data_IF_838687627156
#
_entry.id   IF_838687627156
#
_cell.length_a   1.000
_cell.length_b   1.000
_cell.length_c   1.000
_cell.angle_alpha   90.00
_cell.angle_beta   90.00
_cell.angle_gamma   90.00
#
_symmetry.space_group_name_H-M   'P 1'
#
loop_
_entity.id
_entity.type
_entity.pdbx_description
1 polymer ?
#
# COMPACT_ATOMS: atom_id res chain seq x y z
N UNK A 1 0.64 13.36 15.28
CA UNK A 1 1.27 12.02 14.89
C UNK A 1 1.09 11.06 13.86
N UNK A 2 2.24 10.71 13.02
CA UNK A 2 1.55 10.47 11.94
C UNK A 2 1.97 8.95 11.96
N UNK A 3 1.36 8.09 11.29
CA UNK A 3 1.44 6.47 10.88
C UNK A 3 1.57 6.13 9.44
N UNK A 4 2.35 5.72 9.14
CA UNK A 4 2.54 5.12 7.66
C UNK A 4 3.00 3.66 7.29
N UNK A 5 2.04 3.37 6.33
CA UNK A 5 2.06 2.16 6.50
C UNK A 5 2.76 1.78 5.16
N UNK A 6 4.32 1.23 5.09
CA UNK A 6 4.75 0.66 3.44
C UNK A 6 4.27 -0.21 3.04
N UNK A 7 4.80 -0.12 1.63
CA UNK A 7 4.35 -1.46 1.38
C UNK A 7 5.50 -2.52 0.90
N UNK A 8 5.61 -3.74 0.43
CA UNK A 8 6.67 -4.53 0.49
C UNK A 8 7.76 -4.19 -0.75
N UNK A 9 7.19 -3.46 -1.30
CA UNK A 9 8.00 -3.14 -2.82
C UNK A 9 8.47 -1.97 -2.74
N UNK A 10 8.60 -0.54 -1.09
CA UNK A 10 8.76 0.15 -0.57
C UNK A 10 9.91 0.56 -0.75
N UNK A 11 10.76 1.55 -1.16
CA UNK A 11 12.76 1.73 -1.38
C UNK A 11 12.64 2.95 0.01
N UNK A 12 13.62 3.29 -0.02
CA UNK A 12 13.87 4.17 0.74
C UNK A 12 13.77 5.25 0.74
N UNK A 13 13.87 5.82 -0.84
CA UNK A 13 13.31 6.95 -1.01
C UNK A 13 12.02 7.32 -0.64
N UNK A 14 11.30 6.54 -1.14
CA UNK A 14 9.52 6.73 -0.84
C UNK A 14 9.28 7.02 0.86
N UNK A 15 10.39 5.62 1.29
CA UNK A 15 10.05 5.81 3.18
C UNK A 15 10.27 7.40 3.69
N UNK A 16 11.64 7.28 3.03
CA UNK A 16 12.05 9.44 3.33
C UNK A 16 11.26 10.59 2.47
N UNK A 17 10.73 9.82 1.75
CA UNK A 17 9.36 10.82 1.56
C UNK A 17 8.39 10.93 1.77
N UNK A 18 7.77 10.00 2.66
CA UNK A 18 6.59 10.22 3.48
C UNK A 18 7.07 10.73 5.08
N UNK A 19 8.59 10.81 4.97
CA UNK A 19 8.93 10.89 6.25
C UNK A 19 8.99 12.72 5.77
N UNK A 20 9.37 12.74 4.97
CA UNK A 20 9.69 14.68 4.90
C UNK A 20 8.06 15.32 4.47
N UNK A 21 7.15 14.81 3.97
CA UNK A 21 5.80 15.16 3.96
C UNK A 21 4.46 15.10 5.05
N UNK A 22 5.10 14.24 6.25
CA UNK A 22 4.44 14.18 7.48
C UNK A 22 4.79 16.15 7.68
N UNK A 23 4.16 16.39 8.91
CA UNK A 23 4.25 17.35 9.58
C UNK A 23 4.50 17.02 11.58
N UNK A 24 4.12 15.54 11.86
CA UNK A 24 4.27 15.14 13.20
C UNK A 24 5.39 15.22 13.56
N UNK A 25 5.47 15.88 15.00
CA UNK A 25 6.63 15.45 15.55
C UNK A 25 6.84 14.63 15.81
N UNK A 26 6.39 13.19 15.95
CA UNK A 26 6.08 11.73 16.51
C UNK A 26 5.56 11.18 15.29
N UNK A 27 6.74 10.13 14.64
CA UNK A 27 6.12 9.58 13.02
C UNK A 27 6.85 7.91 13.64
N UNK A 28 5.65 7.34 12.79
CA UNK A 28 5.47 5.76 13.79
C UNK A 28 5.98 4.95 11.74
N UNK A 29 6.59 4.23 11.49
CA UNK A 29 6.69 3.80 10.09
C UNK A 29 6.50 2.12 10.12
N UNK A 30 5.28 1.51 9.43
CA UNK A 30 4.76 0.36 9.83
C UNK A 30 5.51 -0.35 8.63
N UNK A 31 6.39 -1.60 9.04
CA UNK A 31 7.20 -1.82 7.37
C UNK A 31 6.14 -3.93 7.75
N UNK A 32 5.72 -4.14 6.43
CA UNK A 32 5.53 -5.54 6.11
C UNK A 32 6.24 -6.63 6.40
N UNK A 33 6.37 -7.67 5.87
CA UNK A 33 7.59 -8.60 6.43
C UNK A 33 7.96 -8.69 4.98
N UNK A 34 9.17 -9.16 4.88
CA UNK A 34 10.09 -8.72 3.53
C UNK A 34 10.15 -7.47 3.15
N UNK A 35 10.28 -6.55 3.63
CA UNK A 35 9.91 -5.12 3.05
C UNK A 35 11.63 -5.13 2.79
N UNK A 36 11.44 -4.28 1.37
CA UNK A 36 13.66 -4.29 1.01
C UNK A 36 13.73 -3.00 1.65
N UNK A 37 13.37 -2.10 2.47
CA UNK A 37 13.89 -1.03 3.47
C UNK A 37 14.66 -2.47 5.00
N UNK A 38 14.01 -3.25 4.79
CA UNK A 38 14.45 -4.33 6.40
C UNK A 38 15.77 -4.89 6.08
N UNK A 39 16.18 -4.98 4.69
CA UNK A 39 17.29 -5.85 4.09
C UNK A 39 18.73 -4.96 4.46
N UNK A 40 19.00 -4.16 5.07
CA UNK A 40 19.89 -3.50 5.12
C UNK A 40 20.16 -2.48 6.60
N UNK A 41 20.49 -2.48 7.43
CA UNK A 41 21.11 -1.76 8.27
C UNK A 41 21.61 -0.50 8.14
N UNK A 42 22.14 0.02 6.76
CA UNK A 42 22.24 1.53 6.68
C UNK A 42 20.72 2.27 6.12
N UNK A 43 20.12 1.50 5.50
CA UNK A 43 18.67 2.10 5.58
C UNK A 43 18.24 2.70 6.39
N UNK A 44 18.03 2.15 7.34
CA UNK A 44 17.72 2.75 9.15
C UNK A 44 18.43 3.53 9.38
N UNK A 45 19.49 3.67 9.63
CA UNK A 45 20.27 4.84 9.93
C UNK A 45 19.72 5.70 9.26
N UNK A 46 20.01 5.69 7.75
CA UNK A 46 19.32 6.37 7.19
C UNK A 46 18.10 7.67 7.56
N UNK A 47 17.07 6.73 7.56
CA UNK A 47 15.74 7.51 8.08
C UNK A 47 16.02 7.70 9.72
N UNK A 48 16.78 7.10 10.27
CA UNK A 48 17.38 7.85 11.97
C UNK A 48 17.97 9.17 11.72
N UNK A 49 18.87 9.22 10.70
CA UNK A 49 19.25 10.88 10.32
C UNK A 49 18.59 11.53 9.87
N UNK A 50 17.81 11.31 8.82
CA UNK A 50 16.50 12.27 8.41
C UNK A 50 15.74 12.25 9.42
N UNK A 51 14.97 11.71 10.45
CA UNK A 51 13.98 12.27 11.51
C UNK A 51 14.88 12.84 12.21
N UNK A 52 15.91 13.09 12.62
CA UNK A 52 16.73 14.11 13.89
C UNK A 52 16.87 15.00 12.62
N UNK A 53 17.10 14.85 12.03
CA UNK A 53 17.18 16.51 10.71
C UNK A 53 16.34 17.51 10.71
N UNK A 54 15.07 16.85 10.86
CA UNK A 54 13.60 17.33 10.67
C UNK A 54 13.06 17.44 12.27
N UNK A 55 13.62 17.12 13.24
CA UNK A 55 13.58 16.85 14.75
C UNK A 55 12.65 16.48 15.07
N UNK A 56 12.48 14.91 14.64
CA UNK A 56 11.25 14.08 14.77
C UNK A 56 11.37 12.86 15.58
N UNK A 57 10.57 12.51 16.70
CA UNK A 57 10.90 10.82 16.85
C UNK A 57 10.12 10.06 16.13
N UNK A 58 11.20 8.82 15.53
CA UNK A 58 10.75 8.38 14.47
C UNK A 58 11.15 6.98 14.97
N UNK A 59 10.01 5.92 14.95
CA UNK A 59 9.79 4.56 15.44
C UNK A 59 9.58 3.75 14.73
N UNK A 60 10.25 2.41 14.75
CA UNK A 60 9.56 1.09 13.67
C UNK A 60 8.59 0.60 14.20
N UNK A 61 7.34 -0.05 12.99
CA UNK A 61 6.47 -0.85 13.40
C UNK A 61 6.93 -2.15 12.27
N UNK A 62 7.15 -3.37 13.16
CA UNK A 62 7.35 -4.52 12.37
C UNK A 62 7.02 -5.93 13.06
N UNK A 63 6.14 -6.46 12.45
CA UNK A 63 6.50 -8.02 13.32
C UNK A 63 7.68 -8.77 13.49
N UNK A 64 8.58 -8.55 12.36
CA UNK A 64 9.55 -9.56 12.30
C UNK A 64 10.56 -9.32 13.53
N UNK A 65 11.13 -10.02 14.62
CA UNK A 65 11.96 -9.87 15.34
C UNK A 65 13.68 -9.31 14.26
N UNK A 66 13.65 -10.32 13.43
CA UNK A 66 15.45 -9.70 12.94
C UNK A 66 15.32 -7.77 12.02
N UNK A 67 14.32 -7.66 12.26
CA UNK A 67 14.20 -6.64 11.44
C UNK A 67 13.87 -5.74 12.62
N UNK A 68 13.34 -5.48 13.47
CA UNK A 68 13.32 -5.04 14.92
C UNK A 68 14.70 -5.03 15.57
N UNK A 69 15.41 -6.12 15.54
CA UNK A 69 17.25 -6.12 16.18
C UNK A 69 17.93 -5.01 15.01
N UNK A 70 18.03 -5.05 13.93
CA UNK A 70 18.29 -3.75 12.92
C UNK A 70 17.98 -2.52 13.45
N UNK A 71 16.86 -2.25 13.32
CA UNK A 71 16.41 -0.83 13.82
C UNK A 71 16.59 -0.62 15.04
N UNK A 72 16.96 -1.28 16.07
CA UNK A 72 17.21 -0.79 17.61
C UNK A 72 18.89 -0.65 17.11
N UNK A 73 19.60 -1.64 16.47
CA UNK A 73 20.62 -1.24 16.30
C UNK A 73 21.58 0.01 15.71
N UNK A 74 19.97 0.14 15.19
CA UNK A 74 20.49 1.85 14.46
C UNK A 74 20.09 2.76 15.16
N UNK A 75 19.67 2.72 16.33
CA UNK A 75 18.90 3.43 17.28
C UNK A 75 17.56 4.44 17.25
N UNK A 76 16.97 3.27 16.69
CA UNK A 76 15.85 3.16 16.49
C UNK A 76 14.52 2.58 17.25
N UNK A 77 13.72 3.05 18.24
CA UNK A 77 12.88 2.38 18.85
C UNK A 77 11.93 1.28 18.07
N UNK A 78 12.26 -0.03 18.14
CA UNK A 78 11.23 -0.65 17.99
C UNK A 78 10.04 -1.65 18.12
N UNK A 79 8.92 -1.49 17.67
CA UNK A 79 7.67 -2.11 18.08
C UNK A 79 6.93 -3.19 17.27
N UNK A 80 6.57 -4.42 17.52
CA UNK A 80 5.70 -5.35 17.39
C UNK A 80 4.86 -5.31 16.55
N UNK A 81 3.85 -4.32 17.05
CA UNK A 81 2.22 -4.28 16.53
C UNK A 81 2.34 -2.26 16.86
N UNK A 82 0.91 -1.98 16.16
CA UNK A 82 0.99 -0.51 16.48
C UNK A 82 0.33 -0.13 17.65
N UNK A 83 -0.62 -1.37 18.09
CA UNK A 83 -0.88 -1.15 19.70
C UNK A 83 0.17 -1.07 20.48
N UNK A 84 1.39 -1.92 20.41
CA UNK A 84 2.58 -1.71 21.21
C UNK A 84 3.03 -0.45 21.30
N UNK A 85 3.09 0.23 20.07
CA UNK A 85 3.35 1.65 20.13
C UNK A 85 2.53 2.51 20.55
N UNK A 86 1.26 2.69 20.12
CA UNK A 86 0.45 3.46 20.73
C UNK A 86 0.30 3.33 22.27
N UNK A 87 0.74 1.67 23.01
CA UNK A 87 0.42 2.19 24.67
C UNK A 87 1.75 2.95 25.06
N UNK A 88 3.05 2.26 24.44
CA UNK A 88 4.59 3.24 25.00
C UNK A 88 4.07 4.69 24.44
N UNK A 89 3.59 5.45 23.67
CA UNK A 89 3.14 6.67 23.16
C UNK A 89 2.07 7.51 24.73
N UNK A 90 0.93 6.62 24.83
CA UNK A 90 -0.13 6.81 26.01
C UNK A 90 0.97 7.10 27.68
N UNK A 91 2.02 5.89 27.79
CA UNK A 91 3.12 6.02 28.95
C UNK A 91 3.98 7.15 28.74
N UNK A 92 3.93 7.80 27.61
CA UNK A 92 4.73 8.72 27.63
C UNK A 92 6.15 8.39 27.53
N UNK A 93 6.46 6.76 26.92
CA UNK A 93 8.09 6.44 27.31
C UNK A 93 8.95 6.87 25.89
N UNK A 94 8.25 7.00 24.91
CA UNK A 94 8.98 7.66 23.70
C UNK A 94 10.26 8.57 23.04
N UNK A 95 10.75 8.71 24.70
CA UNK A 95 12.83 8.94 23.81
C UNK A 95 13.27 9.04 25.37
N UNK A 96 14.28 7.77 25.42
CA UNK A 96 16.01 8.64 25.16
C UNK A 96 16.44 6.67 24.94
N UNK A 97 17.93 6.91 24.66
CA UNK A 97 18.76 5.75 24.38
C UNK A 97 19.68 5.67 25.15
N UNK A 98 18.87 4.74 26.37
CA UNK A 98 20.06 3.78 27.61
C UNK A 98 18.98 3.04 28.39
N UNK A 99 19.60 1.76 28.16
CA UNK A 99 19.79 0.46 29.03
C UNK A 99 18.63 -0.24 29.38
N UNK A 100 18.61 -1.46 29.04
CA UNK A 100 18.50 -2.70 29.63
C UNK A 100 17.18 -3.20 30.55
N UNK A 101 16.75 -4.03 30.38
CA UNK A 101 16.40 -4.96 31.15
C UNK A 101 16.25 -6.58 30.28
N UNK A 102 17.04 -7.13 30.99
CA UNK A 102 17.33 -8.57 30.94
C UNK A 102 17.02 -9.30 32.29
N UNK A 103 15.86 -10.59 32.65
CA UNK A 103 15.73 -10.06 33.95
C UNK A 103 16.95 -11.52 34.79
N UNK A 104 16.83 -11.26 35.68
CA UNK A 104 18.06 -11.73 36.82
C UNK A 104 17.51 -13.02 36.98
N UNK A 105 19.02 -13.95 36.63
CA UNK A 105 19.10 -15.46 37.11
C UNK A 105 20.52 -16.02 36.30
N UNK A 106 21.00 -16.85 37.24
CA UNK A 106 22.53 -17.42 37.28
C UNK A 106 23.77 -16.81 37.91
N UNK A 107 24.04 -17.19 38.59
CA UNK A 107 25.43 -16.65 39.06
C UNK A 107 27.15 -16.81 38.04
N UNK A 108 27.84 -16.16 37.77
CA UNK A 108 29.13 -16.56 37.33
C UNK A 108 30.23 -17.46 38.43
N UNK A 109 30.94 -18.32 37.62
CA UNK A 109 32.52 -18.62 37.54
C UNK A 109 32.89 -18.39 36.49
N UNK A 110 33.80 -17.44 36.28
CA UNK A 110 35.46 -17.70 36.83
C UNK A 110 36.01 -18.50 35.69
N UNK A 111 36.76 -18.91 34.93
CA UNK A 111 37.55 -17.40 34.35
C UNK A 111 39.00 -18.02 33.26
N UNK A 112 39.48 -16.93 32.56
CA UNK A 112 40.85 -16.40 32.06
C UNK A 112 41.57 -17.65 30.77
N UNK A 113 41.36 -16.68 29.85
CA UNK A 113 43.02 -16.43 28.47
C UNK A 113 42.51 -16.79 27.39
N UNK A 114 43.39 -15.74 26.80
CA UNK A 114 43.70 -16.04 25.42
C UNK A 114 43.21 -15.55 23.77
N UNK A 115 44.14 -14.77 23.54
CA UNK A 115 44.09 -13.93 22.17
C UNK A 115 43.49 -14.11 20.89
N UNK A 116 42.83 -13.32 19.98
CA UNK A 116 42.73 -14.41 18.22
C UNK A 116 43.78 -13.23 17.64
N UNK A 117 43.99 -14.48 17.04
CA UNK A 117 45.26 -13.86 15.60
C UNK A 117 44.05 -13.30 14.33
N UNK A 118 44.00 -11.68 14.61
CA UNK A 118 44.27 -11.60 13.25
C UNK A 118 43.71 -12.26 11.54
N UNK A 119 43.13 -12.16 10.89
CA UNK A 119 43.31 -11.36 9.38
C UNK A 119 42.52 -10.18 8.70
N UNK A 120 43.01 -9.12 8.35
CA UNK A 120 42.71 -8.69 7.37
C UNK A 120 42.83 -8.88 6.02
N UNK A 121 41.93 -8.38 4.94
CA UNK A 121 42.21 -8.18 3.80
C UNK A 121 41.26 -7.38 3.24
N UNK A 122 41.99 -6.27 2.52
CA UNK A 122 41.61 -5.29 1.93
C UNK A 122 41.44 -5.74 0.36
N UNK A 123 40.33 -5.52 0.08
CA UNK A 123 40.43 -4.12 -1.34
C UNK A 123 40.96 -4.31 -2.39
N UNK A 124 40.31 -3.87 -4.00
CA UNK A 124 41.07 -3.59 -5.34
C UNK A 124 40.16 -4.76 -6.17
N UNK A 125 39.27 -4.14 -7.12
CA UNK A 125 39.32 -3.79 -8.43
C UNK A 125 39.63 -4.74 -9.28
N UNK A 126 39.20 -4.55 -10.67
CA UNK A 126 38.23 -3.80 -11.61
C UNK A 126 38.19 -4.60 -12.98
N UNK A 127 37.03 -4.41 -13.58
CA UNK A 127 37.21 -3.74 -14.74
C UNK A 127 36.79 -5.09 -15.86
N UNK A 128 35.34 -4.45 -16.64
CA UNK A 128 35.08 -5.39 -18.18
C UNK A 128 33.43 -5.37 -18.45
N UNK A 129 32.39 -5.09 -18.77
CA UNK A 129 32.81 -4.31 -19.80
C UNK A 129 31.70 -4.50 -21.32
N UNK A 130 30.63 -4.26 -21.59
CA UNK A 130 30.31 -4.30 -22.56
C UNK A 130 28.36 -4.07 -22.15
N UNK A 131 27.67 -3.23 -22.57
CA UNK A 131 28.08 -2.25 -23.95
C UNK A 131 26.15 -2.34 -24.48
N UNK A 132 25.22 -1.29 -24.33
CA UNK A 132 23.95 -0.92 -24.69
C UNK A 132 23.20 -0.13 -24.09
N UNK A 133 23.21 1.36 -23.90
CA UNK A 133 22.33 2.20 -24.92
C UNK A 133 21.04 2.24 -24.67
N UNK A 134 20.42 3.07 -24.08
CA UNK A 134 20.19 4.64 -24.69
C UNK A 134 18.21 4.33 -24.68
N UNK A 135 17.67 4.56 -24.02
CA UNK A 135 16.87 6.30 -24.09
C UNK A 135 16.73 6.87 -22.98
N UNK A 136 16.51 8.04 -22.46
CA UNK A 136 16.18 9.06 -21.60
C UNK A 136 14.88 9.49 -22.11
N UNK A 137 13.46 9.63 -21.21
CA UNK A 137 12.80 10.59 -20.77
C UNK A 137 12.18 10.60 -19.91
N UNK A 138 12.11 11.84 -19.20
CA UNK A 138 11.50 12.69 -18.29
C UNK A 138 11.40 14.43 -18.66
N UNK A 139 10.38 15.13 -18.02
CA UNK A 139 8.38 15.22 -18.06
C UNK A 139 8.19 16.44 -18.39
N UNK A 140 6.82 16.77 -18.11
CA UNK A 140 6.22 17.51 -18.00
C UNK A 140 5.74 18.53 -19.06
N UNK A 141 4.43 19.24 -18.98
CA UNK A 141 3.29 19.81 -18.14
C UNK A 141 2.03 19.64 -18.68
N UNK A 142 0.96 19.81 -17.98
CA UNK A 142 -0.22 20.56 -17.76
C UNK A 142 -0.85 21.32 -19.12
N UNK A 143 -2.13 21.04 -19.22
CA UNK A 143 -2.76 21.85 -19.81
C UNK A 143 -4.33 21.57 -20.29
N UNK A 144 -5.45 22.29 -20.01
CA UNK A 144 -6.98 21.87 -20.08
C UNK A 144 -7.56 22.38 -21.01
N UNK A 145 -8.87 22.78 -21.39
CA UNK A 145 -9.55 21.80 -22.60
C UNK A 145 -10.21 23.19 -23.78
N UNK A 146 -10.82 22.52 -24.79
CA UNK A 146 -12.08 22.85 -25.35
C UNK A 146 -12.46 22.15 -26.74
N UNK A 147 -13.43 21.28 -27.13
CA UNK A 147 -13.86 21.81 -28.30
C UNK A 147 -14.84 20.37 -28.48
N UNK A 148 -16.32 21.40 -28.35
CA UNK A 148 -17.24 21.04 -29.17
C UNK A 148 -18.17 19.18 -28.92
N UNK A 149 -19.70 19.59 -28.56
CA UNK A 149 -20.81 18.99 -29.19
C UNK A 149 -22.27 19.55 -29.12
N UNK A 150 -22.40 20.15 -30.36
CA UNK A 150 -24.19 20.42 -30.64
C UNK A 150 -25.23 20.22 -29.30
N UNK A 151 -25.80 21.42 -29.31
CA UNK A 151 -27.01 21.41 -28.85
C UNK A 151 -28.60 20.68 -29.74
N UNK A 152 -29.64 20.62 -28.66
CA UNK A 152 -30.82 19.99 -29.22
C UNK A 152 -31.69 19.75 -28.06
N UNK A 153 -32.76 20.02 -28.55
CA UNK A 153 -33.46 21.41 -28.26
C UNK A 153 -34.34 21.13 -26.87
N UNK A 154 -34.77 22.36 -26.76
CA UNK A 154 -35.56 22.47 -25.13
C UNK A 154 -37.17 22.58 -25.35
N UNK A 155 -37.83 21.08 -24.51
CA UNK A 155 -39.49 21.38 -24.57
C UNK A 155 -39.80 22.08 -22.97
N UNK A 156 -40.90 22.83 -23.01
CA UNK A 156 -41.71 23.40 -22.08
C UNK A 156 -42.85 24.65 -22.37
N UNK A 157 -43.84 24.75 -21.77
CA UNK A 157 -44.73 24.02 -20.89
C UNK A 157 -46.34 24.53 -21.68
N UNK A 158 -46.71 24.05 -20.83
CA UNK A 158 -48.37 24.05 -21.08
C UNK A 158 -49.33 25.26 -20.10
N UNK A 159 -50.14 25.92 -21.11
CA UNK A 159 -50.54 26.80 -20.65
C UNK A 159 -51.85 26.60 -19.40
N UNK A 160 -52.42 27.51 -18.41
CA UNK A 160 -53.18 27.62 -18.10
C UNK A 160 -54.45 28.14 -18.29
N UNK A 161 -55.65 28.53 -18.63
CA UNK A 161 -56.95 28.95 -19.17
C UNK A 161 -57.32 30.55 -18.18
N UNK A 162 -58.36 30.92 -18.59
CA UNK A 162 -59.67 31.68 -18.13
C UNK A 162 -60.09 32.93 -19.35
N UNK A 163 -61.05 32.69 -19.93
CA UNK A 163 -61.47 33.84 -20.96
C UNK A 163 -62.62 34.33 -20.19
N UNK A 164 -63.88 35.63 -20.37
CA UNK A 164 -63.40 35.93 -21.72
C UNK A 164 -64.53 37.46 -21.67
N UNK A 165 -64.94 37.36 -23.04
CA UNK A 165 -66.03 38.22 -23.46
C UNK A 165 -65.01 40.24 -23.86
N UNK A 166 -65.06 41.18 -24.60
CA UNK A 166 -66.15 41.28 -25.99
C UNK A 166 -65.34 42.31 -26.81
N UNK A 167 -65.43 41.63 -28.36
CA UNK A 167 -65.84 42.75 -29.26
C UNK A 167 -65.70 44.16 -29.37
N UNK A 168 -64.68 44.38 -30.43
CA UNK A 168 -64.94 45.84 -31.35
C UNK A 168 -64.61 45.61 -32.73
N UNK A 169 -65.83 45.69 -33.45
CA UNK A 169 -65.89 45.84 -34.80
C UNK A 169 -66.42 46.93 -35.70
N UNK A 170 -65.79 47.58 -36.37
CA UNK A 170 -66.68 48.60 -37.20
C UNK A 170 -66.04 49.61 -37.56
N UNK A 171 -64.67 50.20 -38.36
CA UNK A 171 -64.40 51.40 -39.28
C UNK A 171 -65.48 51.56 -40.10
N UNK A 172 -66.52 52.03 -40.62
CA UNK A 172 -66.99 53.01 -41.50
C UNK A 172 -68.10 53.69 -41.64
N UNK A 173 -68.45 55.13 -41.69
CA UNK A 173 -68.91 56.01 -42.26
C UNK A 173 -70.12 56.75 -41.88
N UNK A 174 -69.91 57.93 -42.09
CA UNK A 174 -70.72 59.47 -42.80
C UNK A 174 -71.65 60.41 -41.63
N UNK A 175 -71.69 61.64 -41.74
CA UNK A 175 -72.90 62.48 -41.80
C UNK A 175 -72.49 63.34 -40.57
N UNK A 176 -72.04 64.54 -39.89
CA UNK A 176 -73.13 65.56 -40.25
C UNK A 176 -72.24 66.98 -40.22
N UNK A 177 -71.87 66.78 -41.83
CA UNK A 177 -71.81 68.10 -42.31
C UNK A 177 -73.74 69.38 -41.79
N UNK A 178 -73.14 70.13 -40.72
CA UNK A 178 -73.96 70.80 -40.94
C UNK A 178 -73.97 72.47 -40.06
N UNK A 179 -73.17 73.28 -41.23
CA UNK A 179 -72.86 74.35 -40.57
C UNK A 179 -73.72 75.50 -42.01
N UNK A 180 -74.47 75.78 -41.60
CA UNK A 180 -75.17 77.20 -42.14
C UNK A 180 -74.44 78.30 -41.89
N UNK A 181 -74.82 78.73 -43.09
CA UNK A 181 -74.66 80.19 -43.46
C UNK A 181 -73.80 81.43 -42.58
N UNK A 182 -73.45 82.02 -43.64
CA UNK A 182 -72.84 83.36 -43.63
C UNK A 182 -73.29 84.89 -42.96
N UNK A 183 -72.57 85.36 -41.77
CA UNK A 183 -73.00 86.90 -42.86
C UNK A 183 -71.68 87.63 -43.05
N UNK A 184 -71.83 88.03 -44.13
CA UNK A 184 -70.78 88.86 -44.73
C UNK A 184 -71.39 90.44 -44.06
N UNK A 185 -70.43 91.10 -43.31
CA UNK A 185 -70.69 92.64 -43.05
C UNK A 185 -69.18 93.35 -43.00
N UNK A 186 -69.41 93.97 -44.33
CA UNK A 186 -68.52 94.86 -45.00
C UNK A 186 -68.17 96.57 -43.71
N UNK A 187 -66.56 96.82 -43.89
CA UNK A 187 -66.64 98.09 -44.03
C UNK A 187 -66.61 98.98 -42.30
N UNK A 188 -65.21 99.24 -42.01
CA UNK A 188 -64.97 101.04 -42.31
C UNK A 188 -63.30 101.17 -42.30
N UNK A 189 -62.85 102.19 -43.71
CA UNK A 189 -61.71 102.52 -43.30
C UNK A 189 -61.12 103.46 -41.85
N UNK A 190 -60.83 103.39 -41.15
CA UNK A 190 -60.02 104.80 -41.05
C UNK A 190 -58.35 104.56 -41.11
N UNK A 191 -57.87 105.05 -42.32
CA UNK A 191 -56.26 106.18 -42.50
C UNK A 191 -56.21 106.52 -41.37
N UNK A 192 -54.64 106.40 -40.51
CA UNK A 192 -53.76 107.35 -40.53
C UNK A 192 -52.39 107.37 -40.81
N UNK A 193 -51.98 107.79 -41.67
CA UNK A 193 -50.96 107.66 -42.11
C UNK A 193 -49.57 108.02 -41.55
N UNK A 194 -48.23 107.63 -41.30
CA UNK A 194 -47.24 108.36 -41.06
C UNK A 194 -46.08 107.67 -39.79
N UNK A 195 -44.72 106.83 -40.53
CA UNK A 195 -44.03 105.77 -39.95
C UNK A 195 -43.04 105.13 -40.56
N UNK A 196 -42.45 105.16 -41.49
CA UNK A 196 -41.66 103.78 -42.61
C UNK A 196 -40.93 103.64 -41.48
N UNK A 197 -40.94 103.33 -40.25
CA UNK A 197 -39.27 102.86 -39.15
C UNK A 197 -39.97 101.83 -38.48
N UNK A 198 -41.36 101.78 -38.07
CA UNK A 198 -42.05 100.66 -36.94
C UNK A 198 -42.36 99.31 -37.62
N UNK A 199 -42.75 99.07 -38.60
CA UNK A 199 -42.96 97.93 -38.80
C UNK A 199 -41.42 97.30 -39.34
N UNK A 200 -40.37 97.83 -40.07
CA UNK A 200 -39.12 96.90 -40.12
C UNK A 200 -38.58 96.63 -38.77
N UNK A 201 -38.56 97.19 -38.09
CA UNK A 201 -38.47 96.51 -36.18
C UNK A 201 -39.04 95.58 -35.63
N UNK A 202 -40.26 95.52 -36.33
CA UNK A 202 -41.21 94.15 -35.95
C UNK A 202 -40.98 92.82 -36.30
N UNK A 203 -40.60 93.16 -38.24
CA UNK A 203 -40.36 91.87 -38.87
C UNK A 203 -38.72 91.23 -38.57
N UNK A 204 -38.23 92.44 -37.84
CA UNK A 204 -36.51 91.73 -37.72
C UNK A 204 -36.46 91.26 -36.35
N UNK A 205 -37.71 91.98 -35.13
CA UNK A 205 -37.47 91.22 -33.94
C UNK A 205 -38.09 89.53 -34.59
N UNK A 206 -39.50 89.14 -35.02
CA UNK A 206 -39.84 88.14 -35.67
C UNK A 206 -38.82 87.25 -35.64
N UNK A 207 -38.54 87.88 -37.08
CA UNK A 207 -37.17 86.83 -37.73
C UNK A 207 -35.77 86.64 -36.57
N UNK A 208 -35.64 87.09 -35.74
CA UNK A 208 -34.61 87.00 -34.95
C UNK A 208 -35.64 85.61 -33.58
N UNK A 209 -35.98 86.08 -33.53
CA UNK A 209 -37.48 84.96 -32.68
C UNK A 209 -37.32 83.20 -33.04
N UNK A 210 -37.50 83.56 -34.70
CA UNK A 210 -37.45 82.52 -35.20
C UNK A 210 -36.18 81.80 -35.28
N UNK A 211 -35.07 82.29 -35.59
CA UNK A 211 -33.75 82.33 -35.64
C UNK A 211 -33.50 81.55 -34.00
N UNK A 212 -33.51 82.19 -32.79
CA UNK A 212 -33.41 81.66 -31.47
C UNK A 212 -34.20 80.46 -31.40
N UNK A 213 -35.66 80.50 -32.00
CA UNK A 213 -36.07 79.48 -31.50
C UNK A 213 -35.63 77.97 -32.49
N UNK A 214 -35.45 78.17 -34.08
CA UNK A 214 -34.45 77.24 -34.47
C UNK A 214 -33.45 76.64 -33.68
N UNK A 215 -31.89 78.01 -33.61
CA UNK A 215 -30.86 77.01 -32.81
C UNK A 215 -31.76 76.53 -31.18
N UNK A 216 -32.69 76.88 -30.52
CA UNK A 216 -32.70 76.26 -29.44
C UNK A 216 -33.11 74.62 -29.85
N UNK A 217 -34.22 74.52 -30.96
CA UNK A 217 -34.22 73.21 -31.35
C UNK A 217 -33.75 72.37 -32.06
N UNK A 218 -32.69 72.77 -32.49
CA UNK A 218 -31.00 71.83 -32.91
C UNK A 218 -30.05 71.65 -31.94
N UNK A 219 -30.24 72.68 -30.86
CA UNK A 219 -28.98 72.25 -29.71
C UNK A 219 -30.12 71.00 -28.85
N UNK A 220 -31.31 70.90 -28.29
CA UNK A 220 -32.23 70.25 -28.08
C UNK A 220 -31.78 68.66 -28.90
N UNK A 221 -32.00 68.63 -30.18
CA UNK A 221 -31.61 67.96 -30.97
C UNK A 221 -30.49 66.95 -31.00
N UNK A 222 -29.53 67.89 -30.64
CA UNK A 222 -27.89 67.20 -30.23
C UNK A 222 -27.60 67.11 -29.15
N UNK A 223 -28.56 67.00 -28.43
CA UNK A 223 -28.34 66.44 -26.83
C UNK A 223 -27.67 64.98 -27.30
N UNK A 224 -26.56 64.27 -26.30
CA UNK A 224 -26.41 63.25 -26.47
C UNK A 224 -26.80 62.42 -25.52
N UNK A 225 -27.90 61.02 -25.57
CA UNK A 225 -28.08 60.31 -24.42
C UNK A 225 -27.50 59.04 -24.65
N UNK A 226 -27.02 58.51 -23.23
CA UNK A 226 -26.45 58.06 -22.91
C UNK A 226 -27.15 56.43 -22.00
N UNK A 227 -27.43 55.58 -22.67
CA UNK A 227 -28.27 54.79 -21.80
C UNK A 227 -27.03 53.53 -21.40
N UNK A 228 -27.54 53.17 -20.13
CA UNK A 228 -26.43 52.47 -19.20
C UNK A 228 -26.88 50.70 -18.89
N UNK A 229 -26.66 50.04 -19.50
CA UNK A 229 -27.10 48.40 -19.30
C UNK A 229 -26.10 47.70 -18.17
N UNK A 230 -26.69 47.35 -17.12
CA UNK A 230 -25.64 46.58 -16.26
C UNK A 230 -26.88 45.29 -16.54
N UNK A 231 -25.88 44.35 -16.78
CA UNK A 231 -26.31 42.58 -17.23
C UNK A 231 -25.18 42.52 -15.80
N UNK A 232 -26.13 41.89 -14.69
CA UNK A 232 -25.77 40.77 -13.86
C UNK A 232 -25.19 39.78 -14.15
N UNK A 233 -23.94 39.15 -13.66
CA UNK A 233 -23.88 37.87 -13.95
C UNK A 233 -23.95 36.73 -12.70
N UNK A 234 -24.79 35.89 -13.00
CA UNK A 234 -25.16 34.95 -11.85
C UNK A 234 -24.40 33.95 -11.83
N UNK A 235 -23.65 33.25 -10.81
CA UNK A 235 -22.62 32.14 -10.44
C UNK A 235 -23.10 31.81 -9.46
N UNK A 236 -22.95 29.89 -10.15
CA UNK A 236 -24.07 29.06 -9.31
C UNK A 236 -23.42 28.37 -8.48
N UNK A 237 -23.83 28.65 -7.48
CA UNK A 237 -22.86 27.96 -5.81
C UNK A 237 -22.95 26.88 -5.72
N UNK A 238 -22.41 25.64 -6.16
CA UNK A 238 -22.58 24.70 -6.50
C UNK A 238 -22.76 24.04 -5.47
N UNK A 239 -23.15 22.63 -5.22
CA UNK A 239 -23.69 21.67 -3.74
C UNK A 239 -22.55 22.34 -3.24
N UNK A 240 -23.37 22.52 -1.60
CA UNK A 240 -22.98 23.27 -0.52
C UNK A 240 -22.27 21.29 0.06
N UNK A 241 -21.32 21.20 0.45
CA UNK A 241 -20.88 20.12 0.59
C UNK A 241 -21.07 20.26 2.20
N UNK A 242 -22.05 19.96 3.09
CA UNK A 242 -22.08 19.73 4.55
C UNK A 242 -22.17 18.06 4.98
N UNK A 243 -21.22 18.34 6.22
CA UNK A 243 -21.07 17.26 6.84
C UNK A 243 -21.89 17.24 7.80
N UNK A 244 -23.13 15.84 7.91
CA UNK A 244 -23.84 15.84 8.84
C UNK A 244 -23.16 14.51 9.95
N UNK A 245 -23.43 14.81 11.31
CA UNK A 245 -22.80 13.74 12.14
C UNK A 245 -23.92 12.87 12.71
N UNK A 246 -24.29 11.62 12.21
CA UNK A 246 -25.29 11.09 13.10
C UNK A 246 -25.16 10.66 14.23
N UNK A 247 -25.13 11.42 15.44
CA UNK A 247 -25.02 10.78 16.74
C UNK A 247 -26.14 9.98 17.44
N UNK A 248 -25.68 8.62 17.85
CA UNK A 248 -26.87 8.06 18.91
C UNK A 248 -27.02 8.86 20.19
N UNK A 249 -25.59 9.36 20.68
CA UNK A 249 -26.23 10.06 22.03
C UNK A 249 -26.74 11.38 22.17
N UNK A 250 -27.08 11.72 20.37
CA UNK A 250 -28.04 13.24 20.33
C UNK A 250 -29.53 13.11 20.69
N UNK A 251 -30.15 13.62 21.33
CA UNK A 251 -31.43 13.89 21.90
C UNK A 251 -32.50 14.68 20.98
N UNK A 252 -31.47 15.65 20.18
CA UNK A 252 -31.94 16.62 19.24
C UNK A 252 -31.32 17.14 18.17
N UNK A 253 -32.04 17.77 17.10
CA UNK A 253 -31.11 18.25 15.73
C UNK A 253 -30.21 18.94 16.93
N UNK A 254 -28.88 19.85 16.18
CA UNK A 254 -28.20 20.54 16.63
C UNK A 254 -27.79 21.21 15.68
N UNK A 255 -28.59 22.33 14.40
CA UNK A 255 -27.75 22.72 13.10
C UNK A 255 -26.54 23.53 13.48
N UNK A 256 -26.08 24.00 14.68
CA UNK A 256 -24.87 24.45 15.14
C UNK A 256 -23.68 23.61 14.85
N UNK A 257 -23.53 22.36 15.13
CA UNK A 257 -22.82 21.40 15.30
C UNK A 257 -23.05 20.57 13.77
N UNK A 258 -24.33 20.28 13.67
CA UNK A 258 -24.76 19.53 12.54
C UNK A 258 -24.72 18.23 13.14
N UNK A 259 -25.28 17.81 13.75
CA UNK A 259 -25.58 16.60 14.59
C UNK A 259 -27.08 16.18 14.70
N UNK A 260 -27.21 14.74 13.64
CA UNK A 260 -28.64 14.75 14.25
C UNK A 260 -28.17 13.03 14.67
N UNK A 261 -29.60 13.17 15.53
CA UNK A 261 -29.97 11.69 16.71
C UNK A 261 -30.01 10.64 15.51
N UNK A 262 -29.18 9.70 16.40
CA UNK A 262 -29.06 8.31 15.29
C UNK A 262 -29.62 7.33 16.50
N UNK A 263 -29.91 6.04 15.51
CA UNK A 263 -30.73 4.82 16.47
C UNK A 263 -29.43 3.98 16.39
N UNK A 264 -28.82 3.29 17.23
CA UNK A 264 -28.15 1.97 16.79
C UNK A 264 -29.03 0.76 17.02
N UNK A 265 -28.98 -0.33 15.73
CA UNK A 265 -29.71 -1.20 15.24
C UNK A 265 -28.82 -2.52 15.48
N UNK A 266 -28.80 -3.72 16.15
CA UNK A 266 -28.09 -4.45 16.59
C UNK A 266 -28.64 -6.08 15.47
N UNK A 267 -28.06 -6.55 15.25
CA UNK A 267 -28.28 -8.10 14.26
C UNK A 267 -27.14 -8.67 14.66
N UNK A 268 -27.96 -10.08 15.11
CA UNK A 268 -27.13 -11.11 15.38
C UNK A 268 -26.93 -11.97 14.27
N UNK A 269 -25.44 -12.13 13.74
CA UNK A 269 -25.17 -12.66 12.41
C UNK A 269 -24.32 -14.02 13.07
N UNK A 270 -24.13 -14.77 12.50
CA UNK A 270 -23.51 -16.28 12.78
C UNK A 270 -23.03 -16.70 11.31
N UNK A 271 -22.48 -17.63 10.87
CA UNK A 271 -21.59 -18.38 9.52
C UNK A 271 -20.83 -19.23 10.27
N UNK A 272 -20.74 -20.40 9.87
CA UNK A 272 -19.55 -21.68 10.16
C UNK A 272 -19.61 -22.38 8.82
N UNK A 273 -18.49 -22.56 8.02
CA UNK A 273 -17.93 -23.41 7.43
C UNK A 273 -16.74 -24.31 7.36
N UNK A 274 -16.81 -25.18 6.25
CA UNK A 274 -15.43 -26.55 6.63
C UNK A 274 -14.56 -26.28 5.47
N UNK A 275 -13.06 -25.79 5.62
CA UNK A 275 -12.42 -24.90 4.83
C UNK A 275 -11.23 -26.60 4.89
N UNK A 276 -11.02 -26.99 3.22
CA UNK A 276 -9.59 -27.90 3.18
C UNK A 276 -8.44 -27.05 3.35
N UNK A 277 -7.44 -27.80 4.44
CA UNK A 277 -6.37 -27.49 4.53
C UNK A 277 -5.63 -28.07 3.54
N UNK A 278 -4.68 -26.71 3.05
CA UNK A 278 -3.69 -27.11 1.92
C UNK A 278 -2.09 -27.46 2.30
N UNK A 279 -2.16 -27.03 4.27
CA UNK A 279 -0.36 -27.05 3.80
C UNK A 279 -0.35 -28.73 4.53
N UNK A 280 1.26 -28.89 4.41
CA UNK A 280 1.68 -30.36 4.63
C UNK A 280 2.29 -29.98 5.29
N UNK A 281 2.67 -30.84 6.47
CA UNK A 281 3.99 -31.15 7.73
C UNK A 281 4.18 -32.63 7.29
N UNK A 282 5.57 -32.40 6.57
CA UNK A 282 6.50 -33.88 6.68
C UNK A 282 7.29 -33.95 8.27
N UNK A 283 6.81 -35.36 8.52
CA UNK A 283 7.49 -35.98 9.57
C UNK A 283 8.51 -36.86 9.04
N UNK A 284 10.10 -36.73 9.70
CA UNK A 284 10.77 -38.05 9.07
C UNK A 284 11.73 -38.47 10.03
N UNK A 285 11.89 -39.60 9.92
CA UNK A 285 13.06 -40.44 11.28
C UNK A 285 13.96 -41.15 10.33
N UNK A 286 15.07 -40.95 11.21
CA UNK A 286 16.41 -41.57 10.69
C UNK A 286 16.36 -43.08 10.80
N UNK A 287 16.80 -43.72 9.61
CA UNK A 287 17.25 -45.39 9.55
C UNK A 287 18.46 -45.74 10.42
N UNK A 288 18.33 -46.82 11.03
CA UNK A 288 19.13 -46.80 12.17
C UNK A 288 19.58 -48.53 11.43
N UNK A 289 20.81 -48.87 12.09
CA UNK A 289 21.10 -50.56 12.28
C UNK A 289 22.32 -50.83 12.05
N UNK A 290 22.74 -51.89 12.05
CA UNK A 290 24.28 -52.10 12.44
C UNK A 290 25.33 -52.47 11.43
N UNK A 291 26.74 -52.13 11.31
CA UNK A 291 27.68 -52.63 10.19
C UNK A 291 28.08 -53.46 10.80
N UNK A 292 28.76 -54.55 9.93
CA UNK A 292 30.13 -55.13 10.11
C UNK A 292 31.31 -54.73 9.32
N UNK A 293 32.30 -54.18 9.90
CA UNK A 293 33.91 -54.10 9.39
C UNK A 293 34.35 -55.02 9.17
N UNK A 294 35.03 -55.73 8.31
CA UNK A 294 36.28 -56.56 8.14
C UNK A 294 37.39 -55.75 7.85
N UNK A 295 38.91 -56.36 8.42
CA UNK A 295 40.17 -56.07 8.45
C UNK A 295 40.62 -57.07 7.80
N UNK A 296 41.02 -57.16 6.29
CA UNK A 296 42.20 -58.25 6.16
C UNK A 296 43.39 -57.75 6.10
N UNK A 297 43.63 -56.66 6.86
CA UNK A 297 45.14 -56.45 6.78
C UNK A 297 45.91 -57.09 8.28
N UNK A 298 46.92 -58.08 7.36
CA UNK A 298 47.34 -58.96 8.84
C UNK A 298 48.61 -58.46 9.57
N UNK A 299 48.81 -57.14 9.24
CA UNK A 299 50.05 -56.44 9.76
C UNK A 299 49.74 -55.45 11.30
N UNK A 300 48.23 -54.54 10.59
CA UNK A 300 47.70 -53.81 11.56
C UNK A 300 46.34 -53.88 11.71
N UNK A 301 46.21 -53.40 12.65
CA UNK A 301 44.52 -52.94 13.14
C UNK A 301 44.28 -51.75 12.66
N UNK A 302 42.48 -51.39 12.46
CA UNK A 302 41.78 -50.42 11.44
C UNK A 302 41.22 -49.67 12.71
N UNK A 303 41.22 -48.32 12.63
CA UNK A 303 40.58 -47.10 13.97
C UNK A 303 39.77 -46.56 13.02
N UNK A 304 38.15 -46.96 13.29
CA UNK A 304 36.93 -46.27 12.58
C UNK A 304 36.59 -45.01 13.16
N UNK A 305 37.12 -44.10 13.26
CA UNK A 305 36.42 -42.76 14.49
C UNK A 305 34.70 -42.64 14.11
N UNK A 306 34.07 -42.34 15.36
CA UNK A 306 32.74 -42.08 15.31
C UNK A 306 32.50 -41.30 14.16
N UNK A 307 31.37 -41.36 13.55
CA UNK A 307 30.74 -40.09 12.37
C UNK A 307 31.31 -40.58 11.29
N UNK A 308 32.27 -41.70 11.29
CA UNK A 308 32.71 -42.13 9.44
C UNK A 308 31.51 -42.40 8.95
N UNK A 309 31.32 -42.15 7.60
CA UNK A 309 30.25 -42.26 7.28
C UNK A 309 30.39 -43.17 6.14
N UNK A 310 29.16 -44.41 5.98
CA UNK A 310 29.68 -45.55 4.83
C UNK A 310 28.43 -45.42 4.21
N UNK A 311 28.63 -45.97 2.68
CA UNK A 311 27.52 -45.72 1.87
C UNK A 311 26.75 -47.23 1.02
N UNK A 312 25.73 -47.20 0.64
CA UNK A 312 25.39 -48.10 -0.28
C UNK A 312 25.97 -47.64 -1.53
N UNK A 313 26.12 -49.00 -2.55
CA UNK A 313 26.50 -48.74 -4.16
C UNK A 313 25.33 -47.36 -4.96
N UNK A 314 24.10 -47.44 -4.06
CA UNK A 314 23.66 -46.55 -4.90
C UNK A 314 23.44 -44.96 -4.22
N UNK A 315 24.45 -45.06 -3.34
CA UNK A 315 24.63 -43.40 -2.65
C UNK A 315 24.29 -43.55 -1.30
N UNK A 316 23.28 -43.88 -0.67
CA UNK A 316 22.90 -43.37 0.47
C UNK A 316 23.52 -43.87 1.74
N UNK A 317 23.89 -42.84 2.43
CA UNK A 317 24.69 -42.32 3.27
C UNK A 317 24.81 -43.33 4.78
N UNK A 318 25.26 -43.56 5.50
CA UNK A 318 25.40 -43.71 7.14
C UNK A 318 26.33 -43.22 8.02
N UNK A 319 25.84 -42.82 8.81
CA UNK A 319 27.00 -41.97 9.93
C UNK A 319 27.71 -43.17 11.22
N UNK A 320 28.51 -43.63 11.60
CA UNK A 320 29.18 -44.24 12.52
C UNK A 320 28.24 -43.77 14.00
N UNK A 321 27.67 -44.53 14.80
CA UNK A 321 27.44 -43.93 15.99
C UNK A 321 28.86 -43.86 17.39
N UNK A 322 30.01 -44.83 16.67
CA UNK A 322 31.15 -44.90 17.87
C UNK A 322 32.21 -45.34 17.17
N UNK A 323 33.58 -44.63 17.72
CA UNK A 323 34.81 -45.31 17.18
C UNK A 323 34.67 -46.73 17.11
N UNK A 324 35.54 -47.38 16.35
CA UNK A 324 35.52 -48.51 16.28
C UNK A 324 37.24 -49.24 16.46
N UNK A 325 37.52 -49.66 16.86
CA UNK A 325 38.88 -50.79 16.55
C UNK A 325 38.89 -51.91 16.02
N UNK A 326 38.91 -52.28 14.80
CA UNK A 326 38.81 -53.00 13.92
C UNK A 326 40.29 -54.13 13.78
N UNK A 327 40.29 -55.62 14.49
CA UNK A 327 41.66 -56.44 14.85
C UNK A 327 42.55 -56.64 13.70
N UNK A 328 43.50 -57.17 13.48
CA UNK A 328 44.45 -57.01 12.13
C UNK A 328 43.63 -58.91 12.15
N UNK A 329 43.79 -59.08 10.75
CA UNK A 329 43.59 -60.73 9.89
C UNK A 329 44.86 -61.64 10.66
N UNK A 330 44.14 -62.98 11.32
CA UNK A 330 45.05 -63.83 11.70
C UNK A 330 45.11 -65.06 10.64
N UNK A 331 46.41 -65.08 10.18
CA UNK A 331 46.06 -66.18 9.16
C UNK A 331 46.05 -67.38 9.91
N UNK A 332 45.72 -68.19 9.20
CA UNK A 332 45.51 -69.92 9.96
C UNK A 332 46.09 -70.84 9.06
N UNK A 333 47.11 -71.33 9.74
CA UNK A 333 47.39 -72.59 8.66
C UNK A 333 46.72 -73.88 8.28
N UNK A 334 45.69 -73.86 7.48
CA UNK A 334 44.88 -74.74 7.00
C UNK A 334 46.16 -75.14 6.02
N UNK A 335 46.13 -76.86 5.41
CA UNK A 335 45.90 -77.30 4.57
C UNK A 335 44.83 -77.47 3.32
N UNK A 336 45.11 -77.66 2.43
CA UNK A 336 46.46 -77.00 1.51
C UNK A 336 46.80 -76.10 1.31
N UNK A 337 45.86 -74.70 1.53
CA UNK A 337 46.45 -73.37 1.43
C UNK A 337 45.71 -72.77 3.07
N UNK A 338 46.82 -71.42 3.19
CA UNK A 338 46.42 -71.11 4.93
C UNK A 338 44.98 -69.86 4.08
N UNK A 339 44.53 -70.41 4.94
CA UNK A 339 43.22 -69.05 4.90
C UNK A 339 43.01 -67.90 6.37
N UNK A 340 42.94 -66.68 5.50
CA UNK A 340 43.56 -65.52 6.54
C UNK A 340 41.83 -65.53 6.94
N UNK A 341 41.65 -65.50 8.06
CA UNK A 341 40.86 -65.02 8.54
C UNK A 341 40.60 -64.01 9.14
N UNK A 342 39.74 -62.75 8.53
CA UNK A 342 39.78 -61.06 8.90
C UNK A 342 39.49 -60.69 10.17
N UNK A 343 39.87 -60.19 10.69
CA UNK A 343 39.11 -59.25 12.00
C UNK A 343 38.05 -58.44 11.47
N UNK A 344 37.35 -58.74 12.70
CA UNK A 344 35.97 -58.41 12.23
C UNK A 344 35.29 -57.21 14.05
N UNK A 345 34.77 -56.11 13.65
CA UNK A 345 33.94 -55.53 14.33
C UNK A 345 32.81 -54.61 14.22
N UNK A 346 31.58 -54.90 14.74
CA UNK A 346 30.22 -54.26 14.76
C UNK A 346 30.23 -52.51 15.29
N UNK A 347 29.39 -52.12 14.34
CA UNK A 347 28.94 -50.71 14.93
C UNK A 347 27.96 -50.15 14.67
N UNK A 348 26.56 -49.80 15.50
CA UNK A 348 25.85 -49.28 15.30
C UNK A 348 25.79 -47.96 13.98
N UNK A 349 24.87 -47.90 13.33
CA UNK A 349 24.81 -46.83 12.13
C UNK A 349 23.44 -45.91 12.10
N UNK A 350 23.47 -44.59 12.09
CA UNK A 350 22.31 -43.73 11.59
C UNK A 350 22.32 -43.10 9.64
N UNK A 351 21.38 -43.61 9.16
CA UNK A 351 21.08 -42.62 7.92
C UNK A 351 21.87 -40.85 8.23
N UNK A 352 22.28 -40.71 7.36
CA UNK A 352 22.36 -39.28 7.03
C UNK A 352 21.19 -38.23 6.96
N UNK A 353 20.35 -38.70 5.92
CA UNK A 353 19.01 -38.27 5.63
C UNK A 353 17.94 -38.65 5.78
N UNK A 354 17.40 -37.97 6.73
CA UNK A 354 16.20 -38.53 7.24
C UNK A 354 15.61 -39.37 6.30
N UNK A 355 13.90 -40.32 6.53
CA UNK A 355 13.04 -40.35 5.48
C UNK A 355 13.52 -42.11 5.22
N UNK A 356 12.14 -42.77 4.50
CA UNK A 356 12.51 -44.04 3.79
C UNK A 356 13.40 -44.65 3.56
N UNK A 357 14.05 -43.87 2.25
CA UNK A 357 15.25 -44.11 1.67
C UNK A 357 16.24 -44.39 3.18
N UNK A 358 16.84 -44.70 3.78
CA UNK A 358 17.37 -44.99 5.05
C UNK A 358 17.34 -46.49 5.13
N UNK A 359 16.04 -46.86 4.72
CA UNK A 359 16.40 -48.74 5.39
C UNK A 359 16.94 -48.89 3.66
N UNK A 360 17.61 -49.98 3.97
CA UNK A 360 18.21 -50.57 3.18
C UNK A 360 18.33 -51.96 2.85
N UNK A 361 18.33 -52.79 2.80
CA UNK A 361 17.99 -54.31 2.68
C UNK A 361 19.40 -54.62 2.93
N UNK A 362 19.80 -56.06 3.69
CA UNK A 362 20.78 -56.70 4.15
C UNK A 362 22.26 -56.35 2.59
N UNK A 363 23.04 -55.98 3.53
CA UNK A 363 23.88 -56.25 2.32
C UNK A 363 23.93 -54.98 1.15
N UNK A 364 23.51 -54.03 1.48
CA UNK A 364 23.23 -53.16 0.89
C UNK A 364 24.46 -51.95 0.74
N UNK A 365 24.71 -51.93 2.01
CA UNK A 365 25.80 -50.95 2.68
C UNK A 365 27.38 -51.40 2.08
N UNK A 366 27.85 -51.31 1.39
CA UNK A 366 29.36 -51.65 1.22
C UNK A 366 30.56 -50.98 0.44
N UNK A 367 30.10 -49.70 0.88
CA UNK A 367 31.58 -48.27 0.23
C UNK A 367 31.72 -48.08 1.79
N UNK A 368 33.12 -47.83 1.69
CA UNK A 368 33.86 -47.94 3.03
C UNK A 368 34.18 -46.69 3.52
N UNK A 369 34.41 -45.55 4.39
CA UNK A 369 34.06 -44.29 4.50
C UNK A 369 35.82 -44.05 3.73
N UNK A 370 35.57 -42.71 3.15
CA UNK A 370 37.05 -41.95 2.87
C UNK A 370 38.13 -42.10 3.76
N UNK A 371 39.39 -42.40 3.22
CA UNK A 371 40.72 -42.32 3.64
C UNK A 371 40.97 -43.84 3.88
N UNK A 372 40.18 -45.29 3.94
CA UNK A 372 40.45 -46.43 3.92
C UNK A 372 40.53 -47.12 2.40
N UNK A 373 41.63 -48.07 2.35
CA UNK A 373 41.35 -48.66 1.04
C UNK A 373 40.44 -49.85 1.14
N UNK A 374 39.46 -50.08 -0.08
CA UNK A 374 38.48 -51.03 0.15
C UNK A 374 38.79 -52.37 -0.29
N UNK A 375 39.65 -52.59 -0.11
CA UNK A 375 40.90 -53.56 -0.71
C UNK A 375 41.36 -53.86 0.27
N UNK A 376 41.74 -53.25 1.76
CA UNK A 376 42.02 -54.32 2.93
C UNK A 376 41.01 -54.10 4.20
N UNK A 377 40.28 -53.21 4.27
CA UNK A 377 38.70 -53.41 4.86
C UNK A 377 37.50 -53.29 3.86
N UNK A 378 36.68 -54.06 4.76
CA UNK A 378 35.26 -54.23 3.71
C UNK A 378 34.23 -53.84 5.04
N UNK A 379 33.04 -53.43 4.24
CA UNK A 379 32.31 -53.09 5.68
C UNK A 379 30.39 -53.71 4.78
N UNK A 380 30.40 -54.19 5.16
CA UNK A 380 29.00 -54.51 5.02
C UNK A 380 27.76 -54.87 6.50
N UNK A 381 26.35 -54.69 6.19
CA UNK A 381 25.41 -54.79 6.77
C UNK A 381 24.75 -56.47 6.84
N UNK A 382 25.07 -57.30 8.03
CA UNK A 382 24.31 -58.37 7.85
C UNK A 382 23.07 -58.37 8.29
N UNK A 383 22.05 -57.20 8.69
CA UNK A 383 21.05 -57.13 9.11
C UNK A 383 20.37 -55.79 8.17
N UNK A 384 18.96 -55.88 7.66
CA UNK A 384 18.65 -54.78 6.79
C UNK A 384 18.64 -53.67 7.81
N UNK A 385 18.94 -52.34 7.57
CA UNK A 385 18.52 -51.22 8.23
C UNK A 385 16.94 -50.91 8.27
N UNK A 386 16.62 -50.20 9.37
CA UNK A 386 15.00 -49.70 9.91
C UNK A 386 14.51 -48.32 10.50
N UNK A 387 13.73 -48.40 10.87
CA UNK A 387 12.96 -46.93 11.81
C UNK A 387 13.57 -45.92 10.66
N UNK A 388 13.29 -45.47 9.44
CA UNK A 388 13.30 -44.39 8.28
C UNK A 388 11.86 -44.46 8.24
N UNK A 389 11.08 -43.28 8.77
CA UNK A 389 9.70 -42.94 7.92
C UNK A 389 9.79 -41.84 7.36
N UNK A 390 8.39 -41.57 6.42
CA UNK A 390 8.89 -40.64 5.81
C UNK A 390 6.40 -40.17 5.64
N UNK A 391 6.35 -39.18 6.94
CA UNK A 391 4.50 -38.91 6.98
C UNK A 391 4.65 -37.48 6.58
N UNK A 392 3.32 -37.31 5.64
CA UNK A 392 3.11 -36.21 5.24
C UNK A 392 1.28 -36.03 6.16
N UNK A 393 1.52 -35.13 6.86
CA UNK A 393 0.15 -35.32 7.42
C UNK A 393 -0.07 -33.77 6.78
N UNK A 394 -1.68 -32.82 6.98
CA UNK A 394 -2.25 -31.92 6.35
C UNK A 394 -2.21 -31.01 7.54
N UNK A 395 -2.10 -29.94 7.31
CA UNK A 395 -1.94 -28.75 8.80
C UNK A 395 -2.42 -27.63 8.04
N UNK A 396 -3.72 -26.78 8.55
CA UNK A 396 -3.91 -25.63 8.10
C UNK A 396 -2.57 -24.76 7.96
N UNK A 397 -2.72 -23.92 6.96
CA UNK A 397 -1.47 -22.93 7.59
C UNK A 397 -2.36 -21.32 7.03
N UNK A 398 -1.37 -20.18 7.91
CA UNK A 398 -1.78 -19.11 7.76
C UNK A 398 -2.98 -18.68 6.42
N UNK A 399 -2.73 -19.20 4.96
CA UNK A 399 -3.34 -18.82 3.83
C UNK A 399 -4.94 -19.36 4.18
N UNK A 400 -5.51 -20.62 4.79
CA UNK A 400 -5.91 -21.28 4.88
C UNK A 400 -7.22 -20.56 5.63
N UNK A 401 -6.40 -20.56 6.64
CA UNK A 401 -6.90 -19.39 8.01
C UNK A 401 -7.40 -18.22 6.90
N UNK A 402 -6.86 -17.48 6.50
CA UNK A 402 -7.28 -15.74 6.36
C UNK A 402 -8.45 -16.36 5.02
N UNK A 403 -7.83 -17.51 4.01
CA UNK A 403 -9.27 -17.25 3.17
C UNK A 403 -10.26 -17.67 3.60
N UNK A 404 -10.16 -18.63 4.86
CA UNK A 404 -11.42 -18.97 5.81
C UNK A 404 -12.21 -18.17 6.67
N UNK A 405 -11.35 -16.84 6.67
CA UNK A 405 -12.24 -16.01 7.69
C UNK A 405 -12.66 -14.20 6.50
N UNK A 406 -11.96 -14.49 5.36
CA UNK A 406 -12.25 -13.66 4.58
C UNK A 406 -13.51 -14.16 3.68
N UNK A 407 -13.98 -15.66 3.28
CA UNK A 407 -14.97 -16.34 3.19
C UNK A 407 -16.11 -15.72 4.17
N UNK A 408 -16.00 -16.19 5.21
CA UNK A 408 -17.33 -15.96 6.23
C UNK A 408 -17.38 -14.29 6.66
N UNK A 409 -16.64 -13.76 6.68
CA UNK A 409 -16.56 -12.16 6.64
C UNK A 409 -17.41 -11.76 5.35
N UNK A 410 -17.48 -12.15 4.48
CA UNK A 410 -17.96 -11.62 2.79
C UNK A 410 -19.21 -12.49 3.34
N UNK A 411 -19.91 -13.81 3.73
CA UNK A 411 -21.01 -14.27 3.74
C UNK A 411 -21.60 -13.49 5.02
N UNK A 412 -21.51 -12.88 6.38
CA UNK A 412 -21.73 -12.43 7.09
C UNK A 412 -21.83 -10.44 6.43
N UNK A 413 -21.11 -10.11 5.53
CA UNK A 413 -21.27 -8.71 4.82
C UNK A 413 -22.55 -8.75 4.08
N UNK A 414 -22.43 -10.30 3.33
CA UNK A 414 -23.90 -10.72 2.22
C UNK A 414 -25.40 -10.52 3.12
N UNK A 415 -25.53 -11.02 4.42
CA UNK A 415 -26.41 -11.19 5.01
C UNK A 415 -26.88 -10.24 6.03
N UNK A 416 -25.84 -9.25 6.25
CA UNK A 416 -26.43 -7.63 6.42
C UNK A 416 -27.38 -7.18 5.71
N UNK A 417 -26.49 -6.97 4.87
CA UNK A 417 -27.05 -6.34 3.62
C UNK A 417 -28.12 -7.27 3.57
N UNK A 418 -28.42 -8.38 3.56
CA UNK A 418 -30.33 -8.72 2.80
C UNK A 418 -31.07 -8.28 4.55
N UNK A 419 -30.47 -8.29 5.81
CA UNK A 419 -31.21 -7.99 6.78
C UNK A 419 -31.30 -6.13 6.87
N UNK A 420 -30.46 -5.54 6.27
CA UNK A 420 -31.00 -4.17 5.92
C UNK A 420 -31.72 -3.71 4.94
N UNK A 421 -32.17 -4.22 3.55
CA UNK A 421 -32.95 -4.30 2.77
C UNK A 421 -34.23 -4.44 2.99
#
# INVERSE_FOLDING_TARGET
MGIHYLDIEDEITTAVGRLRQDEGARVALVLPPGSRIATSRINFRLLAREAREHARLLAIVTPEASVRAVAVSAGLPAYAAVSDYEAALAEGAVARPTETTAPPGAAAAGGAAGPPPTTAVAEALAAGGVGAALERTRPMPVGGPEAGVEAGPAVGGRSVTAAPAEGSFGERIAERLGLADLPVVGGSARGIGGGSQAIRWATLLIGLAIVVAALGIATFAILPSASITITPVGQDLGPVAMTVVADPAATRVDATSLVVPARTVTFQLSANDTFPATGVKVSETKASGTVTFQNYDTGRSAQIPAGSVVSTAAGTGFRTSASLTIPRARIIRTKPQPTIAPGQADVGVAAVTSGSQGNVPANAISVVPQGYDPTLISVFNAQATSGGTHTETKVVVQADYDNAVKALTDRLGTQLRNDLA
#
